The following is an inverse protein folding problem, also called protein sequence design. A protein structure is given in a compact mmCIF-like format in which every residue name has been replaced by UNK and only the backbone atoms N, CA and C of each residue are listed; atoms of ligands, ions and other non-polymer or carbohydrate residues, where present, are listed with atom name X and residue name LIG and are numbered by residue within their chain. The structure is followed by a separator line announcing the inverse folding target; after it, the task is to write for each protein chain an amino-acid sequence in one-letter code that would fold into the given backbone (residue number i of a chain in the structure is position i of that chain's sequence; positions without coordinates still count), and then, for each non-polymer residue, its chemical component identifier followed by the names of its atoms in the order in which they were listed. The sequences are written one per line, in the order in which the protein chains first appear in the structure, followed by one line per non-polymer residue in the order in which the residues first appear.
data_IF_362089911359
#
_entry.id   IF_362089911359
#
_cell.length_a   1.000
_cell.length_b   1.000
_cell.length_c   1.000
_cell.angle_alpha   90.00
_cell.angle_beta   90.00
_cell.angle_gamma   90.00
#
_symmetry.space_group_name_H-M   'P 1'
#
loop_
_entity.id
_entity.type
_entity.pdbx_description
1 polymer ?
#
# COMPACT_ATOMS: atom_id res chain seq x y z
N UNK A 1 -10.87 -6.24 6.19
CA UNK A 1 -11.14 -7.12 5.22
C UNK A 1 -9.63 -7.01 4.56
N UNK A 2 -9.22 -8.06 4.42
CA UNK A 2 -8.26 -8.72 3.49
C UNK A 2 -8.17 -9.62 2.43
N UNK A 3 -7.60 -8.87 0.98
CA UNK A 3 -7.72 -9.97 -0.32
C UNK A 3 -6.62 -9.86 -0.25
N UNK A 4 -5.61 -11.49 -0.35
CA UNK A 4 -4.18 -11.35 -0.50
C UNK A 4 -4.41 -12.14 -1.85
N UNK A 5 -3.13 -11.39 -2.36
CA UNK A 5 -2.80 -12.18 -3.27
C UNK A 5 -1.23 -13.18 -3.49
N UNK A 6 -1.26 -13.91 -4.78
CA UNK A 6 -0.61 -15.06 -4.81
C UNK A 6 -0.08 -15.26 -6.03
N UNK A 7 0.61 -16.25 -6.76
CA UNK A 7 1.24 -16.52 -6.99
C UNK A 7 0.79 -16.69 -8.62
N UNK A 8 -1.01 -16.92 -8.22
CA UNK A 8 -1.89 -16.92 -9.34
C UNK A 8 -2.20 -16.04 -10.16
N UNK A 9 -2.20 -14.47 -9.37
CA UNK A 9 -1.85 -13.20 -9.75
C UNK A 9 -1.07 -13.29 -10.93
N UNK A 10 0.36 -13.65 -11.29
CA UNK A 10 1.00 -13.78 -12.44
C UNK A 10 0.01 -14.60 -13.52
N UNK A 11 -0.20 -15.57 -13.37
CA UNK A 11 -1.38 -15.98 -14.20
C UNK A 11 -2.52 -15.00 -14.95
N UNK A 12 -3.14 -14.65 -13.70
CA UNK A 12 -3.84 -13.64 -13.87
C UNK A 12 -3.70 -12.77 -14.96
N UNK A 13 -2.45 -11.60 -14.98
CA UNK A 13 -1.92 -10.98 -15.53
C UNK A 13 -2.20 -11.75 -16.92
N UNK A 14 -1.92 -12.29 -17.31
CA UNK A 14 -1.55 -12.92 -18.53
C UNK A 14 -2.65 -13.19 -19.26
N UNK A 15 -3.55 -13.75 -18.66
CA UNK A 15 -5.18 -13.81 -19.04
C UNK A 15 -5.88 -12.73 -19.25
N UNK A 16 -5.72 -11.61 -18.40
CA UNK A 16 -6.17 -10.28 -18.37
C UNK A 16 -5.81 -9.66 -20.79
N UNK A 17 -4.74 -10.01 -20.63
CA UNK A 17 -4.17 -9.27 -22.14
C UNK A 17 -5.24 -9.67 -23.26
N UNK A 18 -5.73 -10.62 -22.78
CA UNK A 18 -6.86 -11.38 -24.08
C UNK A 18 -8.27 -11.15 -23.59
N UNK A 19 -8.85 -10.51 -22.49
CA UNK A 19 -9.74 -10.07 -22.01
C UNK A 19 -10.38 -8.57 -22.85
N UNK A 20 -11.46 -8.88 -22.98
CA UNK A 20 -12.19 -7.32 -23.06
C UNK A 20 -12.66 -6.66 -21.99
N UNK A 21 -11.85 -5.11 -22.34
CA UNK A 21 -12.13 -4.57 -21.00
C UNK A 21 -11.82 -4.60 -19.90
N UNK A 22 -9.83 -4.92 -20.44
CA UNK A 22 -8.82 -5.73 -19.49
C UNK A 22 -8.24 -4.61 -18.08
N UNK A 23 -8.64 -3.23 -18.53
CA UNK A 23 -8.03 -2.01 -17.47
C UNK A 23 -8.81 -1.79 -16.71
N UNK A 24 -10.41 -2.18 -16.57
CA UNK A 24 -11.20 -1.90 -15.74
C UNK A 24 -12.03 -3.17 -15.13
N UNK A 25 -11.19 -4.27 -15.44
CA UNK A 25 -12.16 -5.54 -14.68
C UNK A 25 -11.51 -5.24 -12.85
N UNK A 26 -10.98 -4.70 -12.30
CA UNK A 26 -10.66 -4.70 -10.55
C UNK A 26 -11.91 -3.37 -10.20
N UNK A 27 -11.79 -1.94 -11.29
CA UNK A 27 -12.75 -1.20 -10.69
C UNK A 27 -14.49 -2.25 -10.90
N UNK A 28 -14.56 -2.67 -12.11
CA UNK A 28 -16.35 -3.25 -11.80
C UNK A 28 -15.96 -4.40 -11.24
N UNK A 29 -14.95 -5.17 -10.39
CA UNK A 29 -14.98 -6.24 -9.13
C UNK A 29 -15.34 -5.71 -8.13
N UNK A 30 -15.18 -4.31 -7.58
CA UNK A 30 -14.80 -3.72 -6.63
C UNK A 30 -16.15 -2.88 -6.31
N UNK A 31 -16.85 -2.31 -7.75
CA UNK A 31 -18.04 -1.51 -7.12
C UNK A 31 -19.28 -2.16 -6.51
N UNK A 32 -19.41 -3.17 -6.48
CA UNK A 32 -20.50 -3.70 -5.83
C UNK A 32 -20.34 -3.75 -4.41
N UNK A 33 -18.87 -3.51 -4.00
CA UNK A 33 -18.67 -3.62 -2.55
C UNK A 33 -17.87 -2.41 -2.29
N UNK A 34 -17.49 -1.24 -2.87
CA UNK A 34 -17.16 0.07 -2.39
C UNK A 34 -17.51 0.78 -1.44
N UNK A 35 -19.23 0.73 -1.48
CA UNK A 35 -20.08 1.05 -0.38
C UNK A 35 -19.60 0.38 0.93
N UNK A 36 -19.34 -0.36 1.12
CA UNK A 36 -19.05 -1.33 1.99
C UNK A 36 -17.72 -0.65 2.95
N UNK A 37 -17.22 0.06 2.52
CA UNK A 37 -15.48 0.80 3.12
C UNK A 37 -15.28 1.92 2.93
N UNK A 38 -15.27 2.51 3.96
CA UNK A 38 -14.69 4.15 3.97
C UNK A 38 -13.32 3.91 3.23
N UNK A 39 -12.57 3.08 3.26
CA UNK A 39 -11.28 2.96 2.42
C UNK A 39 -11.07 1.56 1.93
N UNK A 40 -10.56 1.42 0.45
CA UNK A 40 -9.56 0.32 0.23
C UNK A 40 -8.41 0.56 -0.51
N UNK A 41 -7.35 0.12 0.02
CA UNK A 41 -5.92 0.43 0.01
C UNK A 41 -6.10 -0.92 -1.03
N UNK A 42 -5.38 -0.67 -2.45
CA UNK A 42 -4.97 -1.53 -3.35
C UNK A 42 -3.24 -1.44 -3.28
N UNK A 43 -2.33 -2.42 -2.59
CA UNK A 43 -1.02 -2.20 -2.48
C UNK A 43 -0.06 -2.95 -3.95
N UNK A 44 0.68 -1.75 -4.68
CA UNK A 44 1.10 -2.48 -6.06
C UNK A 44 2.71 -2.57 -6.25
N UNK A 45 2.77 -3.37 -7.19
CA UNK A 45 4.43 -3.63 -7.50
C UNK A 45 4.56 -2.07 -8.22
N UNK A 46 6.10 -1.64 -8.00
CA UNK A 46 6.68 -1.15 -8.71
C UNK A 46 6.87 -0.81 -10.35
N UNK A 47 6.10 -2.47 -11.01
CA UNK A 47 6.15 -2.24 -12.26
C UNK A 47 4.85 -1.85 -12.92
N UNK A 48 4.75 -1.07 -14.06
CA UNK A 48 3.42 -0.62 -14.56
C UNK A 48 2.62 -1.93 -15.52
N UNK A 49 2.38 -2.96 -14.77
CA UNK A 49 2.00 -4.29 -15.51
C UNK A 49 0.47 -3.97 -15.50
N UNK A 50 -0.45 -4.91 -16.58
CA UNK A 50 -1.76 -4.68 -16.42
C UNK A 50 -2.49 -4.47 -14.76
N UNK A 51 -2.03 -5.23 -14.04
CA UNK A 51 -2.24 -5.35 -12.68
C UNK A 51 -2.43 -3.85 -12.30
N UNK A 52 -0.86 -3.14 -12.30
CA UNK A 52 -1.47 -2.07 -11.72
C UNK A 52 -2.00 -1.12 -12.64
N UNK A 53 -2.20 -1.00 -14.38
CA UNK A 53 -3.03 -0.49 -14.73
C UNK A 53 -4.80 -0.57 -14.18
N UNK A 54 -4.57 -1.55 -13.93
CA UNK A 54 -5.73 -2.41 -13.08
C UNK A 54 -6.40 -1.21 -12.19
N UNK A 55 -5.55 -1.41 -11.22
CA UNK A 55 -5.42 -0.91 -9.69
C UNK A 55 -5.68 0.98 -9.61
N UNK A 56 -4.92 1.36 -10.86
CA UNK A 56 -5.12 3.03 -11.16
C UNK A 56 -6.39 2.98 -11.79
N UNK A 57 -6.63 2.18 -12.47
CA UNK A 57 -7.85 2.67 -13.41
C UNK A 57 -8.92 2.57 -12.30
N UNK A 58 -9.17 1.55 -11.17
CA UNK A 58 -10.18 1.08 -9.91
C UNK A 58 -10.06 2.65 -8.81
N UNK A 59 -8.79 3.26 -8.83
CA UNK A 59 -8.63 3.98 -7.72
C UNK A 59 -8.72 5.55 -7.87
N UNK A 60 -9.23 6.29 -6.85
CA UNK A 60 -9.53 7.97 -6.58
C UNK A 60 -8.35 8.59 -6.78
N UNK A 61 -6.98 7.77 -5.89
CA UNK A 61 -6.19 8.68 -5.41
C UNK A 61 -4.56 7.51 -5.50
N UNK A 62 -3.35 7.95 -5.26
CA UNK A 62 -2.15 7.22 -5.76
C UNK A 62 -0.88 7.70 -4.57
N UNK A 63 -1.23 6.86 -3.47
CA UNK A 63 0.04 7.23 -2.36
C UNK A 63 1.73 6.94 -3.41
N UNK A 64 2.34 7.63 -3.55
CA UNK A 64 3.91 7.28 -4.08
C UNK A 64 4.67 7.12 -2.96
N UNK A 65 5.08 5.67 -2.32
CA UNK A 65 5.92 5.73 -1.45
C UNK A 65 7.26 5.51 -2.00
N UNK A 66 8.55 6.30 -1.36
CA UNK A 66 9.79 6.49 -2.36
C UNK A 66 10.65 6.36 -0.96
N UNK A 67 12.00 5.43 -1.45
CA UNK A 67 13.14 6.01 -0.74
C UNK A 67 13.80 7.22 -0.42
N UNK A 68 14.65 7.59 0.28
CA UNK A 68 15.34 9.38 -0.19
C UNK A 68 16.90 8.46 -0.79
N UNK A 69 16.59 7.85 -1.85
CA UNK A 69 17.93 7.69 -2.64
C UNK A 69 18.44 8.27 -3.88
N UNK A 70 19.34 8.39 -3.75
CA UNK A 70 19.75 9.28 -5.05
C UNK A 70 18.87 8.92 -6.36
N UNK A 71 19.17 7.41 -6.95
CA UNK A 71 18.75 7.27 -8.33
C UNK A 71 16.73 7.12 -8.29
N UNK A 72 16.23 8.04 -6.96
CA UNK A 72 14.44 7.53 -7.24
C UNK A 72 13.94 8.91 -7.71
N UNK A 73 14.81 10.08 -7.91
CA UNK A 73 13.77 10.99 -8.39
C UNK A 73 13.95 11.13 -10.14
N UNK A 74 14.89 10.51 -11.01
CA UNK A 74 14.59 10.12 -11.96
C UNK A 74 13.66 8.96 -12.85
N UNK A 75 13.63 7.76 -11.61
CA UNK A 75 12.19 6.66 -12.03
C UNK A 75 10.95 7.47 -11.09
N UNK A 76 11.23 8.23 -10.12
CA UNK A 76 9.78 9.74 -9.97
C UNK A 76 8.99 10.25 -11.15
N UNK A 77 10.06 10.84 -11.96
CA UNK A 77 9.71 11.70 -13.41
C UNK A 77 8.37 10.66 -14.15
N UNK A 78 9.58 9.28 -14.52
CA UNK A 78 8.90 8.42 -15.57
C UNK A 78 7.52 7.81 -14.66
N UNK A 79 7.37 7.89 -13.70
CA UNK A 79 6.04 7.23 -13.02
C UNK A 79 5.35 8.45 -12.74
N UNK A 80 5.48 9.21 -12.61
CA UNK A 80 4.21 10.63 -12.48
C UNK A 80 3.50 10.67 -14.22
N UNK A 81 4.47 10.60 -14.82
CA UNK A 81 4.26 11.14 -16.31
C UNK A 81 3.27 9.60 -16.78
N UNK A 82 3.76 8.62 -16.00
CA UNK A 82 3.19 7.13 -16.54
C UNK A 82 1.66 7.15 -15.78
N UNK A 83 1.62 7.53 -14.64
CA UNK A 83 0.57 7.31 -13.94
C UNK A 83 -0.62 8.76 -14.78
N UNK A 84 0.41 10.24 -15.10
CA UNK A 84 -0.97 10.86 -15.77
C UNK A 84 -1.40 10.34 -16.78
N UNK A 85 -0.47 9.66 -17.82
CA UNK A 85 -0.83 8.99 -19.31
C UNK A 85 -2.29 8.08 -19.00
N UNK A 86 -2.33 7.41 -17.61
CA UNK A 86 -3.19 6.55 -17.54
C UNK A 86 -4.26 7.22 -16.84
N UNK A 87 -4.24 8.15 -16.15
CA UNK A 87 -5.39 8.79 -15.70
C UNK A 87 -6.49 9.96 -16.56
N UNK A 88 -5.62 10.48 -17.95
CA UNK A 88 -5.83 11.18 -19.06
C UNK A 88 -6.92 10.05 -19.86
N UNK A 89 -6.14 8.85 -20.32
CA UNK A 89 -6.83 7.97 -21.24
C UNK A 89 -7.59 6.84 -20.52
N UNK A 90 -8.32 6.48 -18.76
CA UNK A 90 -9.01 5.55 -19.07
C UNK A 90 -9.28 5.56 -17.53
N UNK A 91 -8.55 6.99 -16.77
CA UNK A 91 -9.32 7.62 -15.46
C UNK A 91 -8.86 8.89 -14.85
N UNK A 92 -9.76 9.74 -15.63
CA UNK A 92 -9.51 11.50 -15.46
C UNK A 92 -9.57 12.00 -14.04
N UNK A 93 -10.27 11.28 -13.03
CA UNK A 93 -10.65 11.36 -12.03
C UNK A 93 -9.48 11.17 -10.95
N UNK A 94 -8.53 9.93 -11.41
CA UNK A 94 -7.28 9.95 -10.46
C UNK A 94 -6.34 11.06 -10.66
N UNK A 95 -5.98 10.61 -8.82
CA UNK A 95 -5.26 11.93 -8.50
C UNK A 95 -3.97 11.50 -7.88
N UNK A 96 -2.81 12.58 -7.74
CA UNK A 96 -1.49 11.85 -6.80
C UNK A 96 -1.90 12.57 -5.91
N UNK A 97 -2.26 11.69 -4.72
CA UNK A 97 -2.55 12.46 -3.41
C UNK A 97 -0.94 12.87 -2.57
N UNK A 98 0.14 11.98 -3.07
CA UNK A 98 1.33 12.81 -2.48
C UNK A 98 2.30 11.60 -2.65
N UNK A 99 3.46 12.34 -1.92
CA UNK A 99 4.80 11.38 -2.32
C UNK A 99 5.38 10.95 -0.29
N UNK A 100 5.67 9.66 -0.04
CA UNK A 100 5.31 9.86 0.73
C UNK A 100 6.97 9.27 1.39
N UNK A 101 7.84 9.72 1.74
CA UNK A 101 9.46 9.28 2.37
C UNK A 101 9.08 8.42 3.05
N UNK A 102 10.05 7.30 2.78
CA UNK A 102 10.27 5.79 3.61
C UNK A 102 11.79 5.41 3.59
N UNK A 103 11.86 4.58 4.35
CA UNK A 103 13.22 4.32 5.18
C UNK A 103 14.07 5.46 5.54
N UNK A 104 13.43 6.33 5.81
CA UNK A 104 14.20 7.88 6.04
C UNK A 104 15.15 8.03 7.36
N UNK A 105 16.41 8.21 6.48
CA UNK A 105 17.35 8.20 8.05
C UNK A 105 18.10 10.03 8.61
N UNK A 106 17.41 10.83 9.62
CA UNK A 106 17.94 11.97 9.64
C UNK A 106 19.25 12.09 9.75
N UNK A 107 20.18 11.10 10.21
CA UNK A 107 21.42 10.84 10.23
C UNK A 107 22.62 11.07 8.84
N UNK A 108 21.83 11.13 7.56
CA UNK A 108 22.79 10.77 6.48
C UNK A 108 22.07 12.03 6.01
N UNK A 109 23.15 12.91 5.76
CA UNK A 109 23.71 14.40 4.52
C UNK A 109 22.39 14.14 3.49
N UNK A 110 22.98 12.81 2.67
CA UNK A 110 21.95 12.37 1.43
C UNK A 110 20.86 12.28 1.66
N UNK A 111 20.20 11.85 2.66
CA UNK A 111 18.57 11.43 2.77
C UNK A 111 18.05 12.92 2.81
N UNK A 112 19.07 13.91 3.51
CA UNK A 112 18.25 15.16 3.94
C UNK A 112 18.59 16.08 2.70
N UNK A 113 19.75 16.18 1.50
CA UNK A 113 20.11 16.63 1.05
C UNK A 113 18.48 16.39 -0.42
N UNK A 114 18.38 15.33 -0.51
CA UNK A 114 17.59 14.48 -1.50
C UNK A 114 15.99 15.04 -0.55
N UNK A 115 15.50 14.90 0.63
CA UNK A 115 14.63 15.55 1.15
C UNK A 115 14.39 16.77 0.79
N UNK A 116 15.14 17.67 0.76
CA UNK A 116 15.39 18.90 0.48
C UNK A 116 14.62 19.28 -0.84
N UNK A 117 15.41 18.49 -2.01
CA UNK A 117 14.93 19.12 -2.99
C UNK A 117 13.39 18.32 -3.51
N UNK A 118 13.33 16.97 -2.57
CA UNK A 118 11.39 16.74 -3.19
C UNK A 118 10.85 18.17 -2.59
N UNK A 119 11.03 18.42 -1.39
CA UNK A 119 9.95 19.29 -1.07
C UNK A 119 10.39 20.94 -2.18
N UNK A 120 11.35 21.07 -2.39
CA UNK A 120 11.44 22.22 -3.32
C UNK A 120 11.05 21.90 -4.88
N UNK A 121 10.52 20.42 -5.86
CA UNK A 121 9.85 20.68 -6.39
C UNK A 121 8.55 20.26 -6.31
N UNK A 122 8.08 19.14 -4.92
CA UNK A 122 6.64 18.76 -4.94
C UNK A 122 5.92 19.66 -3.87
N UNK A 123 6.60 20.56 -3.05
CA UNK A 123 5.62 21.44 -2.22
C UNK A 123 5.09 20.47 -1.39
N UNK A 124 3.35 20.96 -1.35
CA UNK A 124 2.28 20.67 -0.58
C UNK A 124 2.13 19.59 -1.09
N UNK A 125 2.15 18.68 -2.57
CA UNK A 125 2.37 17.16 -2.42
C UNK A 125 3.69 16.06 -1.46
N UNK A 126 4.30 16.70 -1.00
CA UNK A 126 5.13 15.48 -0.25
C UNK A 126 4.58 15.84 1.41
N UNK A 127 4.53 14.51 1.55
CA UNK A 127 3.62 14.70 2.83
C UNK A 127 4.70 15.02 3.72
N UNK A 128 4.33 16.03 4.79
CA UNK A 128 5.69 15.99 6.03
C UNK A 128 6.06 14.84 6.87
N UNK A 129 4.95 13.56 7.14
CA UNK A 129 5.37 12.66 7.69
C UNK A 129 6.04 11.89 6.68
N UNK A 130 7.35 11.17 7.48
CA UNK A 130 7.98 10.46 7.15
C UNK A 130 7.77 8.89 7.72
N UNK A 131 8.22 7.77 7.42
CA UNK A 131 8.52 6.47 7.84
C UNK A 131 9.94 6.00 7.95
N UNK A 132 10.38 6.06 9.11
CA UNK A 132 11.80 5.51 9.53
C UNK A 132 12.27 4.90 9.10
N UNK A 133 14.01 4.43 8.89
CA UNK A 133 14.41 3.29 8.37
C UNK A 133 14.58 2.42 9.85
N UNK A 134 14.13 1.05 9.66
CA UNK A 134 13.38 0.33 10.41
C UNK A 134 14.17 -0.79 10.54
N UNK A 135 15.10 -1.50 10.92
CA UNK A 135 15.88 -2.98 10.33
C UNK A 135 15.48 -3.62 10.88
N UNK A 136 14.68 -3.98 12.15
CA UNK A 136 13.84 -4.86 12.83
C UNK A 136 12.40 -5.07 11.95
N UNK A 137 11.44 -3.55 11.31
CA UNK A 137 10.95 -3.94 10.46
C UNK A 137 11.14 -4.60 9.05
N UNK A 138 12.41 -4.88 9.01
CA UNK A 138 12.68 -5.24 7.53
C UNK A 138 12.86 -7.37 7.74
N UNK A 139 13.18 -7.06 8.64
CA UNK A 139 13.79 -8.48 9.22
C UNK A 139 12.17 -9.35 9.56
N UNK A 140 11.46 -8.87 9.88
CA UNK A 140 10.23 -8.75 10.82
C UNK A 140 9.65 -10.14 9.74
N UNK A 141 9.35 -10.08 8.23
CA UNK A 141 9.45 -11.22 7.53
C UNK A 141 9.56 -12.74 7.46
N UNK A 142 10.96 -12.21 7.32
CA UNK A 142 11.98 -13.58 7.64
C UNK A 142 11.94 -14.33 9.06
N UNK A 143 11.66 -13.92 9.81
CA UNK A 143 11.34 -14.59 11.18
C UNK A 143 9.97 -15.21 11.41
N UNK A 144 9.20 -14.76 10.57
CA UNK A 144 7.30 -15.00 10.97
C UNK A 144 6.89 -15.15 11.88
N UNK A 145 7.13 -13.81 12.36
CA UNK A 145 7.21 -13.09 13.60
C UNK A 145 6.23 -12.89 14.02
N UNK A 146 5.45 -13.08 14.68
CA UNK A 146 3.74 -12.52 14.89
C UNK A 146 3.90 -10.86 15.32
N UNK A 147 2.87 -10.16 13.97
CA UNK A 147 2.57 -8.94 14.50
C UNK A 147 2.65 -8.68 15.43
N UNK A 148 2.06 -9.03 17.06
CA UNK A 148 1.79 -8.81 17.94
C UNK A 148 3.27 -8.60 18.98
N UNK A 149 4.03 -9.74 18.56
CA UNK A 149 5.16 -9.80 19.43
C UNK A 149 5.90 -8.38 18.93
N UNK A 150 6.09 -8.73 17.13
CA UNK A 150 6.73 -7.42 17.33
C UNK A 150 6.12 -5.52 17.53
N UNK A 151 4.72 -5.87 17.51
CA UNK A 151 4.10 -4.53 19.04
C UNK A 151 4.88 -4.79 20.39
N UNK A 152 4.49 -5.52 20.67
CA UNK A 152 4.79 -5.50 22.39
C UNK A 152 5.89 -5.59 22.84
N UNK A 153 6.90 -6.69 22.10
CA UNK A 153 8.23 -7.34 23.31
C UNK A 153 9.47 -6.11 21.75
N UNK A 154 9.52 -6.09 20.78
CA UNK A 154 10.25 -4.87 20.30
C UNK A 154 9.60 -3.34 20.42
N UNK A 155 8.84 -2.99 20.59
CA UNK A 155 8.09 -1.54 21.03
C UNK A 155 8.02 -1.05 19.32
N UNK A 156 7.77 -2.15 18.60
CA UNK A 156 7.79 -0.89 17.01
C UNK A 156 6.80 0.38 16.58
N UNK A 157 7.41 0.93 17.26
CA UNK A 157 6.99 2.33 16.16
C UNK A 157 6.24 2.59 15.27
N UNK A 158 6.59 1.89 14.20
CA UNK A 158 6.41 1.70 12.49
C UNK A 158 4.86 1.55 12.88
N UNK A 159 4.28 0.23 12.80
CA UNK A 159 2.62 0.26 13.30
C UNK A 159 2.55 1.71 13.75
N UNK A 160 2.36 1.81 15.10
CA UNK A 160 1.59 3.40 15.65
C UNK A 160 2.29 4.59 14.54
N UNK A 161 3.24 4.59 13.77
CA UNK A 161 3.74 5.35 12.94
C UNK A 161 2.46 5.23 11.58
N UNK A 162 2.53 4.14 11.61
CA UNK A 162 0.95 4.09 10.32
C UNK A 162 -0.10 3.89 10.87
N UNK A 163 -0.54 4.36 12.04
CA UNK A 163 -2.13 4.03 12.31
C UNK A 163 -2.14 5.84 12.76
N UNK A 164 -1.32 6.14 13.67
CA UNK A 164 -0.98 7.77 14.22
C UNK A 164 -1.38 8.54 12.99
N UNK A 165 0.34 8.44 12.06
CA UNK A 165 0.60 9.45 11.61
C UNK A 165 0.24 10.02 9.84
N UNK A 166 -0.26 8.01 9.14
CA UNK A 166 -0.46 8.13 8.13
C UNK A 166 -2.02 7.68 8.03
N UNK A 167 -2.57 6.57 8.54
CA UNK A 167 -3.96 6.67 8.59
C UNK A 167 -4.85 8.02 9.16
N UNK A 168 -4.30 8.35 10.49
CA UNK A 168 -4.85 9.13 11.12
C UNK A 168 -5.10 10.62 10.39
N UNK A 169 -3.73 10.73 10.08
CA UNK A 169 -3.35 12.05 8.66
C UNK A 169 -4.25 12.36 7.63
N UNK A 170 -4.58 11.33 7.10
CA UNK A 170 -5.58 10.90 5.98
C UNK A 170 -6.81 10.92 6.92
N UNK A 171 -7.39 11.13 7.91
CA UNK A 171 -8.61 11.30 8.20
C UNK A 171 -9.57 9.67 8.35
N UNK A 172 -8.49 8.66 8.25
CA UNK A 172 -8.67 7.37 8.91
C UNK A 172 -8.62 7.35 10.47
N UNK A 173 -9.83 7.23 10.58
CA UNK A 173 -10.63 6.92 12.57
C UNK A 173 -11.65 6.57 13.28
N UNK A 174 -11.71 5.56 13.74
CA UNK A 174 -10.77 4.62 14.81
C UNK A 174 -10.11 3.68 13.94
N UNK A 175 -8.90 3.54 13.81
CA UNK A 175 -8.06 2.55 12.92
C UNK A 175 -8.19 1.09 13.92
N UNK A 176 -9.05 -0.01 13.49
CA UNK A 176 -9.18 -1.31 13.27
C UNK A 176 -8.10 -2.17 12.48
N UNK A 177 -6.93 -2.23 13.85
CA UNK A 177 -6.23 -3.70 13.04
C UNK A 177 -6.30 -4.77 13.55
N UNK A 178 -5.81 -5.70 12.34
CA UNK A 178 -6.37 -7.43 12.73
C UNK A 178 -4.84 -7.87 11.90
N UNK A 179 -4.14 -8.63 13.06
CA UNK A 179 -2.68 -8.60 12.08
C UNK A 179 -2.80 -10.06 12.22
N UNK A 180 -2.28 -10.45 11.05
CA UNK A 180 -2.28 -11.96 11.21
C UNK A 180 -0.90 -12.17 10.69
N UNK A 181 -0.22 -13.36 12.06
CA UNK A 181 1.14 -13.42 11.76
C UNK A 181 0.74 -15.53 11.58
N UNK A 182 2.05 -15.81 10.71
CA UNK A 182 2.34 -17.00 10.72
C UNK A 182 1.31 -17.90 10.04
N UNK A 183 0.46 -17.60 8.73
CA UNK A 183 -0.03 -18.00 8.34
C UNK A 183 0.29 -19.00 7.21
N UNK A 184 1.40 -19.81 7.15
CA UNK A 184 1.69 -20.51 6.47
C UNK A 184 2.39 -22.09 7.82
N UNK A 185 2.17 -21.46 9.33
CA UNK A 185 2.66 -22.63 9.69
C UNK A 185 0.63 -23.10 10.54
N UNK A 186 0.20 -22.53 9.82
CA UNK A 186 -1.05 -23.19 10.66
C UNK A 186 -1.93 -23.93 9.62
N UNK A 187 -2.44 -25.21 10.31
CA UNK A 187 -2.84 -26.39 9.78
C UNK A 187 -4.36 -25.93 9.27
N UNK A 188 -4.82 -26.77 8.20
CA UNK A 188 -6.05 -26.39 8.16
C UNK A 188 -7.29 -25.84 8.86
N UNK A 189 -7.50 -26.84 10.14
CA UNK A 189 -8.49 -25.68 11.61
C UNK A 189 -7.95 -24.85 11.96
N UNK A 190 -7.03 -24.27 12.03
CA UNK A 190 -6.58 -22.87 12.38
C UNK A 190 -6.84 -21.89 11.35
N UNK A 191 -6.70 -22.44 10.08
CA UNK A 191 -6.84 -21.22 8.86
C UNK A 191 -8.04 -21.32 8.60
N UNK A 192 -9.23 -22.33 8.89
CA UNK A 192 -10.83 -22.02 8.99
C UNK A 192 -11.58 -21.07 9.98
N UNK A 193 -10.59 -21.31 11.27
CA UNK A 193 -10.79 -20.57 12.33
C UNK A 193 -10.57 -19.16 12.36
N UNK A 194 -9.54 -19.04 11.78
CA UNK A 194 -8.89 -17.37 11.51
C UNK A 194 -9.94 -17.22 10.64
N UNK A 195 -10.29 -17.74 9.18
CA UNK A 195 -11.13 -17.01 8.58
C UNK A 195 -13.08 -16.80 8.99
N UNK A 196 -12.86 -17.69 10.05
CA UNK A 196 -14.65 -17.83 10.29
C UNK A 196 -14.26 -16.29 11.49
N UNK A 197 -13.47 -16.06 12.31
CA UNK A 197 -13.20 -14.66 12.98
C UNK A 197 -12.59 -13.38 12.19
N UNK A 198 -12.54 -13.59 10.78
CA UNK A 198 -12.32 -12.38 9.75
C UNK A 198 -13.93 -12.06 9.44
N UNK A 199 -14.57 -13.12 9.28
CA UNK A 199 -16.12 -13.17 8.51
C UNK A 199 -16.96 -12.84 9.67
N UNK A 200 -16.40 -12.96 11.20
CA UNK A 200 -17.18 -12.09 11.74
C UNK A 200 -17.23 -10.62 12.60
N UNK A 201 -15.50 -10.53 12.12
CA UNK A 201 -14.91 -9.01 12.26
C UNK A 201 -15.45 -8.29 11.42
N UNK A 202 -16.25 -8.84 9.70
CA UNK A 202 -16.60 -7.96 9.04
C UNK A 202 -17.97 -7.79 9.04
N UNK A 203 -18.20 -8.54 9.96
CA UNK A 203 -20.08 -8.30 10.28
C UNK A 203 -20.65 -7.38 11.52
N UNK A 204 -19.32 -6.79 12.09
CA UNK A 204 -19.53 -6.12 13.08
C UNK A 204 -19.12 -4.82 13.00
N UNK A 205 -18.60 -4.31 11.64
CA UNK A 205 -18.03 -3.27 10.82
C UNK A 205 -18.89 -2.92 9.83
N UNK A 206 -20.37 -3.67 9.83
CA UNK A 206 -21.08 -3.12 8.96
C UNK A 206 -22.56 -2.78 10.18
#
# INVERSE_FOLDING_TARGET
QLLPANRDLTAAEVALLEMQMKESRLRNALAPIRENYDYILIDCPPSLSMLTVNALVAADGVIIPMQCEYFALEGLSDLINSIQRIAQALNPALKIEGLLRTMYDPRMSLTNDFSSQLKEHFGDQLYQTVIPRNIRLAEAPSFGMPALVYRFYFRAHSVRSLERNILGFVGISPVHETLIGMVDSLDEDGRTNWLNKMAAFGRRAA
#
